data_IF_254564118605
#
_entry.id   IF_254564118605
#
_cell.length_a   1.000
_cell.length_b   1.000
_cell.length_c   1.000
_cell.angle_alpha   90.00
_cell.angle_beta   90.00
_cell.angle_gamma   90.00
#
_symmetry.space_group_name_H-M   'P 1'
#
loop_
_entity.id
_entity.type
_entity.pdbx_description
1 polymer ?
#
# COMPACT_ATOMS: atom_id res chain seq x y z
N UNK A 1 -12.92 6.63 -20.62
CA UNK A 1 -11.36 5.89 -20.10
C UNK A 1 -12.06 4.50 -19.40
N UNK A 2 -11.64 3.18 -19.85
CA UNK A 2 -11.81 2.25 -19.24
C UNK A 2 -11.51 1.67 -17.77
N UNK A 3 -12.09 2.11 -16.83
CA UNK A 3 -11.36 1.88 -15.65
C UNK A 3 -11.12 0.20 -15.13
N UNK A 4 -11.72 -0.74 -15.78
CA UNK A 4 -11.25 -1.57 -15.13
C UNK A 4 -9.90 -2.29 -15.91
N UNK A 5 -9.46 -1.67 -16.92
CA UNK A 5 -8.23 -1.73 -17.56
C UNK A 5 -7.46 -0.99 -16.39
N UNK A 6 -7.79 0.31 -16.49
CA UNK A 6 -6.58 0.86 -15.24
C UNK A 6 -6.29 0.02 -13.99
N UNK A 7 -7.50 -0.22 -13.81
CA UNK A 7 -7.52 -0.99 -12.40
C UNK A 7 -6.81 -2.54 -12.31
N UNK A 8 -6.40 -3.18 -13.52
CA UNK A 8 -5.69 -3.75 -14.19
C UNK A 8 -4.59 -3.58 -14.26
N UNK A 9 -4.47 -2.79 -14.54
CA UNK A 9 -2.76 -2.26 -15.01
C UNK A 9 -2.34 -1.68 -13.66
N UNK A 10 -2.64 -1.14 -12.70
CA UNK A 10 -2.78 -0.71 -11.52
C UNK A 10 -2.04 -1.87 -10.18
N UNK A 11 -3.09 -3.09 -10.60
CA UNK A 11 -2.62 -4.19 -10.20
C UNK A 11 -1.62 -5.13 -10.77
N UNK A 12 -1.16 -5.10 -11.82
CA UNK A 12 0.11 -5.72 -11.91
C UNK A 12 1.17 -4.80 -11.66
N UNK A 13 1.23 -3.39 -11.68
CA UNK A 13 2.24 -2.54 -10.93
C UNK A 13 2.39 -2.83 -9.75
N UNK A 14 1.98 -2.94 -8.66
CA UNK A 14 1.72 -3.50 -7.45
C UNK A 14 1.79 -4.77 -7.33
N UNK A 15 2.10 -5.95 -8.65
CA UNK A 15 2.56 -7.10 -7.88
C UNK A 15 3.84 -6.89 -8.35
N UNK A 16 4.22 -6.11 -9.43
CA UNK A 16 5.73 -6.43 -9.67
C UNK A 16 6.52 -5.95 -8.98
N UNK A 17 5.71 -4.43 -7.81
CA UNK A 17 6.32 -3.56 -6.93
C UNK A 17 6.37 -4.68 -6.01
N UNK A 18 5.49 -5.47 -5.62
CA UNK A 18 5.74 -6.71 -4.35
C UNK A 18 6.43 -7.23 -4.81
N UNK A 19 6.93 -7.83 -5.80
CA UNK A 19 7.70 -9.05 -6.31
C UNK A 19 9.07 -8.11 -6.34
N UNK A 20 9.74 -6.99 -6.36
CA UNK A 20 10.74 -6.43 -6.25
C UNK A 20 11.01 -6.22 -4.46
N UNK A 21 10.22 -5.79 -3.94
CA UNK A 21 10.34 -5.78 -2.25
C UNK A 21 10.63 -6.96 -2.06
N UNK A 22 9.87 -8.01 -2.32
CA UNK A 22 10.48 -9.61 -1.92
C UNK A 22 11.59 -9.82 -2.27
N UNK A 23 12.22 -9.70 -3.65
CA UNK A 23 13.76 -9.86 -4.23
C UNK A 23 14.39 -9.42 -2.84
N UNK A 24 14.30 -7.93 -2.99
CA UNK A 24 15.20 -7.35 -2.16
C UNK A 24 15.82 -7.09 -0.62
N UNK A 25 14.41 -7.89 -0.26
CA UNK A 25 14.64 -8.26 1.01
C UNK A 25 14.56 -9.51 1.72
N UNK A 26 14.60 -10.82 0.54
CA UNK A 26 14.67 -11.98 0.98
C UNK A 26 15.50 -13.04 0.01
N UNK A 27 15.76 -11.59 -1.12
CA UNK A 27 16.56 -12.89 -2.10
C UNK A 27 18.11 -11.86 -2.33
N UNK A 28 17.92 -10.76 -2.33
CA UNK A 28 19.27 -9.44 -2.58
C UNK A 28 20.41 -10.02 -1.24
N UNK A 29 21.33 -10.55 -1.81
CA UNK A 29 22.41 -10.10 -0.35
C UNK A 29 22.89 -8.98 -1.31
N UNK A 30 23.51 -7.71 -0.52
CA UNK A 30 24.31 -6.74 -0.71
C UNK A 30 25.63 -6.25 0.18
N UNK A 31 25.79 -7.36 1.16
CA UNK A 31 26.86 -6.92 1.81
C UNK A 31 26.37 -6.10 2.80
N UNK A 32 27.38 -5.82 3.67
CA UNK A 32 27.48 -5.01 5.12
C UNK A 32 28.11 -3.48 4.68
N UNK A 33 27.34 -2.82 3.42
CA UNK A 33 27.48 -1.61 3.68
C UNK A 33 26.19 -0.41 3.90
N UNK A 34 26.53 0.56 4.17
CA UNK A 34 25.43 1.69 4.54
C UNK A 34 24.08 1.84 3.50
N UNK A 35 24.94 1.80 2.36
CA UNK A 35 23.53 1.87 1.34
C UNK A 35 23.20 0.20 1.21
N UNK A 36 23.42 -0.76 1.43
CA UNK A 36 22.40 -1.97 1.78
C UNK A 36 21.86 -2.08 3.03
N UNK A 37 22.06 -1.38 4.01
CA UNK A 37 21.02 -1.10 4.81
C UNK A 37 19.82 0.21 4.80
N UNK A 38 20.08 1.06 4.14
CA UNK A 38 19.36 1.70 3.63
C UNK A 38 18.24 1.33 2.53
N UNK A 39 19.01 0.66 1.24
CA UNK A 39 17.87 0.02 0.59
C UNK A 39 17.08 -1.19 1.20
N UNK A 40 17.54 -1.83 2.25
CA UNK A 40 17.09 -2.96 2.70
C UNK A 40 15.48 -2.37 3.62
N UNK A 41 15.85 -1.74 4.22
CA UNK A 41 15.15 -0.68 5.38
C UNK A 41 14.19 -0.08 4.31
N UNK A 42 14.38 0.73 3.32
CA UNK A 42 13.49 1.24 2.39
C UNK A 42 12.67 0.09 1.44
N UNK A 43 13.22 -0.97 1.80
CA UNK A 43 12.56 -2.59 0.56
C UNK A 43 11.30 -2.41 1.39
N UNK A 44 11.07 -2.66 2.72
CA UNK A 44 9.79 -2.81 3.98
C UNK A 44 8.88 -2.00 2.86
N UNK A 45 8.91 -1.04 2.79
CA UNK A 45 7.65 -0.06 2.33
C UNK A 45 7.02 -0.67 1.26
N UNK A 46 8.16 -1.26 0.26
CA UNK A 46 7.76 -1.66 -0.89
C UNK A 46 7.07 -3.47 -0.67
N UNK A 47 7.27 -4.11 0.23
CA UNK A 47 6.84 -5.52 0.52
C UNK A 47 5.65 -5.13 1.57
N UNK A 48 5.14 -4.26 2.12
CA UNK A 48 3.90 -3.76 2.87
C UNK A 48 2.86 -2.43 2.28
N UNK A 49 3.61 -2.15 1.42
CA UNK A 49 2.77 -1.10 0.59
C UNK A 49 1.98 -1.64 -0.67
N UNK A 50 3.02 -2.40 -1.40
CA UNK A 50 2.63 -2.44 -2.79
C UNK A 50 1.64 -3.65 -2.69
N UNK A 51 1.58 -5.28 -1.83
CA UNK A 51 0.56 -6.06 -1.65
C UNK A 51 -0.63 -5.04 -0.88
N UNK A 52 -0.53 -4.40 -0.38
CA UNK A 52 -1.72 -3.57 0.14
C UNK A 52 -2.58 -2.97 -0.68
N UNK A 53 -1.71 -2.53 -1.51
CA UNK A 53 -2.18 -1.87 -2.86
C UNK A 53 -3.23 -2.72 -3.80
N UNK A 54 -2.04 -3.87 -4.43
CA UNK A 54 -2.19 -4.89 -4.95
C UNK A 54 -3.91 -5.77 -4.37
N UNK A 55 -4.03 -5.85 -3.71
CA UNK A 55 -5.05 -6.29 -2.76
C UNK A 55 -6.35 -5.96 -2.98
N UNK A 56 -6.17 -4.20 -2.48
CA UNK A 56 -7.58 -3.34 -2.82
C UNK A 56 -7.59 -3.09 -4.38
N UNK A 57 -6.78 -3.11 -5.06
CA UNK A 57 -6.89 -2.71 -6.72
C UNK A 57 -7.36 -4.28 -7.21
N UNK A 58 -7.33 -5.57 -6.90
CA UNK A 58 -8.07 -7.12 -7.03
C UNK A 58 -9.19 -6.90 -6.34
N UNK A 59 -9.76 -6.09 -5.39
CA UNK A 59 -11.30 -5.73 -4.90
C UNK A 59 -12.11 -4.93 -6.21
N UNK A 60 -10.87 -3.68 -6.56
CA UNK A 60 -11.86 -3.36 -7.33
C UNK A 60 -12.13 -3.13 -8.60
N UNK A 61 -11.83 -4.15 -9.16
CA UNK A 61 -11.57 -5.21 -10.44
C UNK A 61 -13.55 -5.35 -10.43
N UNK A 62 -14.12 -6.20 -9.03
CA UNK A 62 -15.28 -6.70 -9.07
C UNK A 62 -16.20 -5.63 -8.68
N UNK A 63 -15.46 -4.32 -8.31
CA UNK A 63 -16.37 -3.40 -7.71
C UNK A 63 -16.00 -1.94 -7.99
N UNK A 64 -16.44 -1.87 -9.29
CA UNK A 64 -15.83 -0.72 -10.43
C UNK A 64 -16.58 0.52 -9.82
N UNK A 65 -17.67 0.34 -9.26
CA UNK A 65 -18.67 1.45 -9.10
C UNK A 65 -18.00 2.27 -7.51
N UNK A 66 -17.35 1.53 -6.61
CA UNK A 66 -16.22 2.31 -5.44
C UNK A 66 -15.45 2.72 -5.69
N UNK A 67 -14.76 2.76 -7.38
CA UNK A 67 -13.21 3.45 -7.43
C UNK A 67 -13.55 4.85 -7.41
N UNK A 68 -14.52 5.36 -7.54
CA UNK A 68 -14.61 7.00 -8.04
C UNK A 68 -14.75 7.43 -6.39
N UNK A 69 -15.26 6.61 -5.01
CA UNK A 69 -15.28 7.09 -4.25
C UNK A 69 -13.70 6.52 -2.92
N UNK A 70 -12.91 5.37 -3.61
CA UNK A 70 -12.15 5.26 -3.18
C UNK A 70 -10.50 5.60 -3.67
N UNK A 71 -10.72 6.29 -5.05
CA UNK A 71 -9.55 7.49 -5.39
C UNK A 71 -9.48 8.68 -4.82
N UNK A 72 -10.75 9.15 -4.28
CA UNK A 72 -10.77 10.26 -3.41
C UNK A 72 -10.11 10.29 -1.90
N UNK A 73 -10.35 9.04 -1.62
CA UNK A 73 -9.30 8.06 -0.44
C UNK A 73 -7.62 8.73 -0.77
N UNK A 74 -7.61 7.73 -1.61
CA UNK A 74 -6.44 7.48 -1.97
C UNK A 74 -5.44 8.26 -2.53
N UNK A 75 -6.03 9.56 -3.36
CA UNK A 75 -5.46 10.50 -3.96
C UNK A 75 -4.85 11.34 -2.83
N UNK A 76 -5.41 11.35 -1.30
CA UNK A 76 -4.52 12.15 -0.24
C UNK A 76 -3.85 11.10 0.90
N UNK A 77 -3.99 9.68 0.72
CA UNK A 77 -3.75 8.83 1.77
C UNK A 77 -2.18 8.24 0.93
N UNK A 78 -2.15 8.67 -0.13
CA UNK A 78 -0.64 7.99 -0.73
C UNK A 78 0.38 8.82 -0.83
N UNK A 79 0.21 9.79 -1.27
CA UNK A 79 1.20 11.12 -0.89
C UNK A 79 1.69 11.10 0.34
N UNK A 80 0.65 11.22 1.22
CA UNK A 80 1.30 11.11 2.76
C UNK A 80 2.14 9.93 3.26
N UNK A 81 1.74 8.48 2.78
CA UNK A 81 1.92 7.48 3.19
C UNK A 81 3.45 7.71 2.73
N UNK A 82 3.58 7.56 1.25
CA UNK A 82 4.85 7.81 1.11
C UNK A 82 6.04 8.92 1.48
N UNK A 83 5.18 9.95 2.01
CA UNK A 83 6.80 11.68 2.44
C UNK A 83 6.45 10.24 3.88
N UNK A 84 5.99 9.87 4.46
CA UNK A 84 6.45 9.37 5.47
C UNK A 84 7.15 8.15 5.51
N UNK A 85 7.17 6.99 4.52
CA UNK A 85 8.40 6.08 4.38
C UNK A 85 9.73 6.57 3.83
N UNK A 86 9.39 7.89 2.94
CA UNK A 86 10.43 8.32 2.65
C UNK A 86 11.62 9.23 3.67
N UNK A 87 10.83 10.24 5.10
CA UNK A 87 11.36 10.74 5.45
C UNK A 87 11.34 9.84 7.07
N UNK A 88 10.77 9.11 7.32
CA UNK A 88 10.85 8.14 8.52
C UNK A 88 11.98 8.29 8.73
N UNK A 89 12.38 8.42 10.03
CA UNK A 89 14.28 8.28 10.52
C UNK A 89 14.38 7.16 11.36
N UNK A 90 14.94 6.18 11.29
CA UNK A 90 15.58 5.28 11.80
C UNK A 90 15.85 5.10 13.35
N UNK A 91 15.27 4.49 13.94
CA UNK A 91 15.58 5.10 15.74
C UNK A 91 17.01 4.62 15.83
N UNK A 92 17.53 5.26 16.80
CA UNK A 92 18.77 5.71 16.76
C UNK A 92 19.25 4.32 18.12
N UNK A 93 20.20 3.62 18.29
CA UNK A 93 20.42 2.59 19.59
C UNK A 93 20.46 3.88 20.52
N UNK A 94 19.60 3.51 21.72
CA UNK A 94 19.36 4.27 22.83
C UNK A 94 17.68 4.47 22.80
N UNK A 95 16.94 4.91 21.70
CA UNK A 95 15.41 5.15 21.49
C UNK A 95 14.59 4.44 21.63
N UNK A 96 13.96 4.06 22.51
CA UNK A 96 13.01 2.80 23.09
C UNK A 96 11.90 3.17 22.95
N UNK A 97 11.29 4.15 22.29
CA UNK A 97 9.97 4.61 22.17
C UNK A 97 9.37 5.33 21.00
N UNK A 98 10.65 5.25 19.63
CA UNK A 98 10.07 5.15 18.56
C UNK A 98 10.00 3.70 17.97
N UNK A 99 9.15 3.77 17.14
CA UNK A 99 8.97 2.33 16.38
C UNK A 99 9.72 2.03 15.35
N UNK A 100 10.08 0.73 15.18
CA UNK A 100 10.69 0.70 13.87
C UNK A 100 9.84 0.88 12.93
N UNK A 101 10.85 1.31 11.32
CA UNK A 101 10.11 1.50 10.27
C UNK A 101 9.34 0.87 9.70
N UNK A 102 10.03 -0.60 9.76
CA UNK A 102 9.11 -1.76 9.43
C UNK A 102 7.50 -1.76 10.19
N UNK A 103 7.54 -1.56 11.32
CA UNK A 103 6.62 -1.78 12.00
C UNK A 103 5.46 -0.96 11.59
N UNK A 104 5.86 0.53 11.57
CA UNK A 104 4.99 1.69 10.57
C UNK A 104 4.61 1.28 9.79
N UNK A 105 5.42 1.10 8.52
CA UNK A 105 5.15 0.43 7.36
C UNK A 105 3.82 -0.36 7.03
N UNK A 106 4.18 -1.56 7.87
CA UNK A 106 3.35 -2.60 8.01
C UNK A 106 1.69 -1.61 8.53
N UNK A 107 1.76 -1.01 9.85
CA UNK A 107 0.63 -0.54 10.26
C UNK A 107 -0.12 0.75 9.29
N UNK A 108 0.86 1.48 8.49
CA UNK A 108 0.17 2.15 7.60
C UNK A 108 -0.41 1.75 6.33
N UNK A 109 -0.03 0.41 5.63
CA UNK A 109 -0.41 -0.63 5.19
C UNK A 109 -1.80 -1.30 5.57
N UNK A 110 -1.46 -1.73 6.94
CA UNK A 110 -2.97 -2.15 7.49
C UNK A 110 -3.95 -1.31 7.77
N UNK A 111 -4.02 0.01 7.76
CA UNK A 111 -4.62 1.26 7.95
C UNK A 111 -5.37 1.76 6.66
N UNK A 112 -4.05 1.50 5.47
CA UNK A 112 -4.96 1.65 4.07
C UNK A 112 -5.44 0.89 3.82
N UNK A 113 -5.69 -0.51 3.92
CA UNK A 113 -6.11 -1.47 3.40
C UNK A 113 -8.09 -1.58 4.44
N UNK A 114 -7.36 -1.41 5.36
CA UNK A 114 -8.85 -1.51 6.06
C UNK A 114 -9.71 -0.04 5.94
N UNK A 115 -9.43 1.08 5.98
CA UNK A 115 -10.09 2.18 5.25
C UNK A 115 -10.83 1.95 3.57
N UNK A 116 -9.57 1.14 2.84
CA UNK A 116 -10.47 0.88 1.70
C UNK A 116 -10.82 0.44 1.32
N UNK A 117 -11.11 -1.15 2.31
CA UNK A 117 -12.53 -1.93 2.53
C UNK A 117 -13.35 -1.17 2.81
N UNK A 118 -13.79 -0.70 4.45
CA UNK A 118 -14.80 0.24 4.51
C UNK A 118 -15.11 1.02 3.65
N UNK A 119 -14.56 1.87 2.62
CA UNK A 119 -14.80 2.46 1.46
C UNK A 119 -15.42 1.60 0.32
N UNK A 120 -15.17 0.74 -0.16
CA UNK A 120 -15.65 0.06 -0.87
C UNK A 120 -17.25 -1.01 -0.49
N UNK A 121 -16.98 -1.28 0.56
CA UNK A 121 -18.23 -2.24 1.28
C UNK A 121 -19.10 -1.15 1.25
N UNK A 122 -19.09 0.13 2.10
CA UNK A 122 -20.64 1.47 2.08
C UNK A 122 -20.93 1.53 0.54
N UNK A 123 -20.43 1.62 -0.23
CA UNK A 123 -20.52 2.53 -1.67
C UNK A 123 -20.93 1.46 -2.22
N UNK A 124 -20.69 -0.25 -1.86
CA UNK A 124 -21.47 -1.67 -2.64
C UNK A 124 -22.53 -1.53 -2.02
N UNK A 125 -23.22 -1.58 -1.07
CA UNK A 125 -24.18 -1.50 0.19
C UNK A 125 -24.80 -0.38 -0.57
N UNK A 126 -24.90 0.52 -0.44
CA UNK A 126 -25.46 1.36 -1.04
C UNK A 126 -26.16 1.55 -2.60
N UNK A 127 -25.18 1.47 -3.33
CA UNK A 127 -26.04 0.96 -4.91
C UNK A 127 -26.99 -0.13 -4.77
N UNK A 128 -26.44 -1.34 -4.02
CA UNK A 128 -27.71 -2.26 -3.83
C UNK A 128 -28.63 -1.97 -3.53
N UNK A 129 -29.21 -0.54 -2.35
CA UNK A 129 -30.03 -0.72 -1.83
C UNK A 129 -30.76 0.24 -2.61
N UNK A 130 -29.80 1.20 -3.81
CA UNK A 130 -30.60 2.16 -4.84
C UNK A 130 -31.11 1.57 -6.22
N UNK A 131 -30.87 0.61 -6.37
CA UNK A 131 -31.40 -0.76 -7.17
C UNK A 131 -32.78 -1.41 -6.99
N UNK A 132 -32.86 -1.42 -5.81
CA UNK A 132 -34.30 -1.83 -5.33
C UNK A 132 -35.16 -1.06 -4.99
N UNK A 133 -35.10 0.63 -4.69
CA UNK A 133 -35.76 1.40 -4.91
C UNK A 133 -36.46 2.11 -6.19
#
# INVERSE_FOLDING_TARGET
>A
MNTKKITFGLLVISLVGWGIGVFLLKFYDCGNSIFCYNLTTRSFALYYGMPALAFIFFILIFTQQAFSAWKKFAIWFLPLAILLFIFYPDPASGDYFSPYPEQIFKWVSILYVVISILIVALKTIRQRTEKYD
#
